data_IF_278842123651
#
_entry.id   IF_278842123651
#
_cell.length_a   1.000
_cell.length_b   1.000
_cell.length_c   1.000
_cell.angle_alpha   90.00
_cell.angle_beta   90.00
_cell.angle_gamma   90.00
#
_symmetry.space_group_name_H-M   'P 1'
#
loop_
_entity.id
_entity.type
_entity.pdbx_description
1 polymer ?
#
# COMPACT_ATOMS: atom_id res chain seq x y z
N UNK A 1 -6.72 2.33 -17.01
CA UNK A 1 -6.95 1.34 -15.86
C UNK A 1 -8.10 0.94 -16.04
N UNK A 2 -8.56 -0.44 -16.08
CA UNK A 2 -9.77 -1.15 -16.01
C UNK A 2 -10.58 -1.54 -15.15
N UNK A 3 -12.08 -1.48 -15.04
CA UNK A 3 -12.66 -1.44 -13.44
C UNK A 3 -12.11 -2.46 -12.65
N UNK A 4 -11.79 -1.92 -11.41
CA UNK A 4 -11.12 -3.20 -10.49
C UNK A 4 -12.42 -3.39 -9.78
N UNK A 5 -12.50 -4.38 -9.12
CA UNK A 5 -13.55 -5.17 -8.17
C UNK A 5 -12.96 -5.67 -6.93
N UNK A 6 -12.58 -4.92 -6.20
CA UNK A 6 -12.11 -5.37 -4.74
C UNK A 6 -12.70 -5.52 -3.81
N UNK A 7 -13.68 -5.62 -4.27
CA UNK A 7 -14.89 -5.87 -2.74
C UNK A 7 -14.55 -7.09 -1.31
N UNK A 8 -13.80 -7.81 -1.52
CA UNK A 8 -13.13 -8.85 -0.52
C UNK A 8 -12.36 -7.85 0.78
N UNK A 9 -11.09 -7.00 -0.32
CA UNK A 9 -10.25 -5.78 0.60
C UNK A 9 -11.42 -5.09 0.78
N UNK A 10 -12.07 -4.51 0.28
CA UNK A 10 -12.83 -3.04 0.59
C UNK A 10 -13.62 -3.56 2.09
N UNK A 11 -14.16 -5.04 2.81
CA UNK A 11 -14.95 -5.44 3.15
C UNK A 11 -13.50 -6.08 4.62
N UNK A 12 -12.47 -6.07 3.92
CA UNK A 12 -11.58 -6.22 5.04
C UNK A 12 -11.18 -5.09 5.57
N UNK A 13 -11.05 -4.00 4.99
CA UNK A 13 -10.64 -2.72 5.44
C UNK A 13 -12.05 -2.02 5.95
N UNK A 14 -12.87 -2.09 5.82
CA UNK A 14 -14.33 -2.21 7.28
C UNK A 14 -14.35 -2.70 8.23
N UNK A 15 -13.53 -4.08 8.17
CA UNK A 15 -13.76 -4.68 8.90
C UNK A 15 -12.04 -4.41 10.44
N UNK A 16 -11.73 -3.41 9.87
CA UNK A 16 -10.49 -3.04 10.77
C UNK A 16 -9.45 -3.20 10.05
N UNK A 17 -9.40 -4.45 9.13
CA UNK A 17 -7.70 -5.01 8.74
C UNK A 17 -7.30 -3.38 7.58
N UNK A 18 -5.51 -3.54 7.47
CA UNK A 18 -4.97 -2.97 6.50
C UNK A 18 -4.17 -3.91 5.50
N UNK A 19 -4.19 -3.28 4.42
CA UNK A 19 -3.51 -3.88 3.23
C UNK A 19 -1.79 -3.66 2.96
N UNK A 20 -1.08 -4.38 2.86
CA UNK A 20 0.08 -4.23 2.42
C UNK A 20 0.75 -4.87 1.17
N UNK A 21 1.24 -4.48 -0.05
CA UNK A 21 1.61 -4.84 -1.19
C UNK A 21 3.01 -4.39 -1.12
N UNK A 22 4.22 -5.40 -1.69
CA UNK A 22 5.28 -5.38 -1.76
C UNK A 22 5.78 -6.62 -2.55
N UNK A 23 7.11 -6.25 -2.70
CA UNK A 23 7.97 -7.22 -3.69
C UNK A 23 9.11 -8.12 -2.52
N UNK A 24 9.17 -9.26 -2.27
CA UNK A 24 10.21 -10.26 -1.94
C UNK A 24 11.11 -9.87 -3.38
N UNK A 25 12.42 -10.51 -2.43
CA UNK A 25 13.53 -11.20 -3.08
C UNK A 25 13.81 -11.42 -4.21
N UNK A 26 12.26 -12.46 -4.47
CA UNK A 26 12.33 -13.45 -5.86
C UNK A 26 11.14 -12.60 -6.70
N UNK A 27 11.38 -11.07 -6.56
CA UNK A 27 10.62 -10.36 -7.76
C UNK A 27 9.21 -10.22 -8.05
N UNK A 28 8.44 -11.21 -7.21
CA UNK A 28 6.62 -11.29 -7.14
C UNK A 28 6.07 -10.09 -6.41
N UNK A 29 5.38 -9.60 -7.05
CA UNK A 29 4.65 -8.81 -5.89
C UNK A 29 3.72 -9.63 -4.87
N UNK A 30 3.53 -9.17 -3.83
CA UNK A 30 2.87 -9.77 -2.73
C UNK A 30 1.96 -8.67 -1.68
N UNK A 31 0.52 -9.14 -1.62
CA UNK A 31 -0.28 -8.82 -1.20
C UNK A 31 -1.01 -9.60 0.26
N UNK A 32 -0.56 -8.67 1.62
CA UNK A 32 -0.80 -9.32 2.46
C UNK A 32 -1.74 -8.23 3.12
N UNK A 33 -3.32 -8.77 3.21
CA UNK A 33 -4.04 -8.80 4.55
C UNK A 33 -3.73 -8.60 5.97
N UNK A 34 -3.81 -7.57 6.44
CA UNK A 34 -3.54 -7.88 7.82
C UNK A 34 -4.69 -7.43 9.02
N UNK A 35 -4.71 -7.75 10.19
CA UNK A 35 -5.47 -7.22 11.10
C UNK A 35 -4.52 -7.28 12.53
N UNK A 36 -4.40 -5.94 13.17
CA UNK A 36 -3.95 -5.72 14.31
C UNK A 36 -4.54 -6.09 15.58
N UNK A 37 -4.78 -7.11 16.71
CA UNK A 37 -5.01 -7.57 17.49
C UNK A 37 -4.36 -6.61 18.58
N UNK A 38 -5.30 -5.40 19.18
CA UNK A 38 -5.15 -4.28 20.39
C UNK A 38 -4.53 -5.08 21.83
N UNK A 39 -5.59 -5.87 21.95
CA UNK A 39 -4.97 -6.69 23.28
C UNK A 39 -3.58 -7.47 23.39
N UNK A 40 -3.37 -8.18 22.26
CA UNK A 40 -2.00 -8.68 22.48
C UNK A 40 -1.31 -8.01 21.25
N UNK A 41 -1.23 -6.79 20.93
CA UNK A 41 -0.32 -5.78 20.00
C UNK A 41 0.42 -6.97 18.85
N UNK A 42 0.00 -8.11 18.64
CA UNK A 42 0.25 -9.23 17.55
C UNK A 42 -0.58 -8.67 16.33
N UNK A 43 -0.28 -9.22 14.86
CA UNK A 43 -0.60 -9.12 13.85
C UNK A 43 -1.36 -10.29 13.09
N UNK A 44 -2.16 -10.38 12.72
CA UNK A 44 -3.14 -11.57 12.37
C UNK A 44 -3.07 -11.56 10.79
N UNK A 45 -2.81 -12.09 10.07
CA UNK A 45 -2.57 -12.37 8.50
C UNK A 45 -3.78 -12.65 8.22
N UNK A 46 -4.86 -12.37 7.36
CA UNK A 46 -6.10 -12.51 7.36
C UNK A 46 -6.08 -13.08 5.84
N UNK A 47 -5.41 -12.36 4.86
CA UNK A 47 -5.44 -13.06 3.43
C UNK A 47 -3.88 -12.39 2.64
N UNK A 48 -3.88 -13.26 2.20
CA UNK A 48 -2.23 -13.25 1.34
C UNK A 48 -2.72 -13.53 -0.17
N UNK A 49 -1.79 -13.07 -1.04
CA UNK A 49 -1.47 -13.56 -2.53
C UNK A 49 0.00 -12.62 -2.85
N UNK A 50 0.07 -13.60 -4.23
CA UNK A 50 1.19 -13.21 -4.89
C UNK A 50 1.03 -13.89 -6.57
N UNK A 51 1.50 -12.50 -7.14
CA UNK A 51 1.05 -12.71 -8.95
C UNK A 51 2.46 -11.76 -9.13
N UNK A 52 2.77 -11.58 -10.70
CA UNK A 52 3.19 -11.68 -11.64
C UNK A 52 2.90 -9.50 -11.54
N UNK A 53 1.73 -9.28 -11.57
CA UNK A 53 1.80 -7.83 -10.88
C UNK A 53 0.76 -7.33 -9.63
N UNK A 54 1.09 -6.06 -9.21
CA UNK A 54 0.43 -5.86 -7.93
C UNK A 54 -1.45 -5.52 -8.03
N UNK A 55 -1.93 -5.34 -9.14
CA UNK A 55 -3.19 -5.37 -9.63
C UNK A 55 -3.67 -6.83 -9.72
N UNK A 56 -3.12 -7.61 -9.90
CA UNK A 56 -3.63 -9.02 -10.23
C UNK A 56 -3.45 -9.65 -8.54
N UNK A 57 -2.31 -9.43 -8.32
CA UNK A 57 -2.29 -9.47 -6.60
C UNK A 57 -3.21 -9.38 -5.58
N UNK A 58 -3.76 -7.88 -5.64
CA UNK A 58 -4.41 -7.25 -5.27
C UNK A 58 -5.79 -8.07 -5.13
N UNK A 59 -6.15 -8.26 -6.54
CA UNK A 59 -7.68 -8.83 -6.70
C UNK A 59 -7.30 -10.29 -6.09
N UNK A 60 -6.68 -11.14 -6.21
CA UNK A 60 -6.29 -12.43 -6.25
C UNK A 60 -6.50 -12.45 -4.48
N UNK A 61 -5.51 -11.16 -3.58
CA UNK A 61 -5.82 -11.28 -2.74
C UNK A 61 -7.50 -10.79 -2.43
N UNK A 62 -8.48 -10.20 -2.74
CA UNK A 62 -9.88 -9.72 -2.75
C UNK A 62 -10.75 -11.23 -3.04
N UNK A 63 -10.07 -11.93 -3.75
CA UNK A 63 -11.08 -12.99 -3.96
C UNK A 63 -10.85 -13.83 -3.15
N UNK A 64 -9.72 -14.04 -2.34
CA UNK A 64 -9.07 -15.44 -1.62
C UNK A 64 -10.58 -14.54 -0.16
N UNK A 65 -10.82 -13.20 -0.09
CA UNK A 65 -11.31 -13.15 1.31
C UNK A 65 -12.71 -13.43 0.93
N UNK A 66 -13.13 -13.07 -0.74
CA UNK A 66 -14.75 -13.66 -0.64
C UNK A 66 -15.00 -15.11 -1.01
N UNK A 67 -14.03 -16.11 -1.50
CA UNK A 67 -13.94 -17.33 -1.38
C UNK A 67 -14.19 -18.28 -0.30
N UNK A 68 -14.09 -17.33 0.71
CA UNK A 68 -14.15 -18.54 2.31
C UNK A 68 -15.84 -18.27 1.93
N UNK A 69 -16.94 -17.57 1.61
CA UNK A 69 -18.57 -17.40 1.65
C UNK A 69 -18.50 -18.29 -0.22
N UNK A 70 -18.13 -17.92 -1.33
CA UNK A 70 -18.93 -17.96 -2.51
C UNK A 70 -18.25 -18.54 -3.80
N UNK A 71 -18.21 -19.47 -4.20
CA UNK A 71 -17.42 -19.32 -5.41
C UNK A 71 -17.58 -19.08 -7.08
N UNK A 72 -16.72 -17.71 -7.55
CA UNK A 72 -16.55 -18.32 -8.95
C UNK A 72 -15.33 -17.21 -9.12
N UNK A 73 -13.88 -17.30 -9.33
CA UNK A 73 -12.86 -16.67 -10.09
C UNK A 73 -13.98 -16.02 -10.95
N UNK A 74 -14.37 -14.64 -11.14
CA UNK A 74 -14.05 -13.77 -12.89
C UNK A 74 -12.68 -13.78 -13.27
N UNK A 75 -12.33 -14.42 -14.10
CA UNK A 75 -11.39 -14.54 -14.64
C UNK A 75 -11.53 -13.75 -16.19
N UNK A 76 -10.68 -12.68 -16.00
CA UNK A 76 -10.82 -11.41 -17.00
C UNK A 76 -10.47 -10.34 -16.54
N UNK A 77 -9.33 -9.83 -15.66
CA UNK A 77 -8.78 -9.01 -15.40
C UNK A 77 -7.46 -9.02 -16.36
N UNK A 78 -7.22 -7.88 -17.25
CA UNK A 78 -6.18 -8.39 -17.97
C UNK A 78 -5.31 -7.29 -16.96
N UNK A 79 -4.14 -7.42 -16.33
CA UNK A 79 -3.60 -6.78 -15.13
C UNK A 79 -1.88 -6.69 -16.17
N UNK A 80 -2.36 -4.91 -16.57
CA UNK A 80 -1.16 -4.42 -16.83
C UNK A 80 -0.39 -4.01 -16.07
N UNK A 81 0.95 -3.88 -16.18
CA UNK A 81 2.00 -3.60 -15.27
C UNK A 81 1.89 -2.10 -15.25
N UNK A 82 1.53 -1.84 -14.21
CA UNK A 82 1.77 -0.18 -13.61
C UNK A 82 2.73 0.20 -12.93
N UNK A 83 2.54 1.99 -12.98
CA UNK A 83 4.36 2.41 -12.42
C UNK A 83 3.90 2.36 -11.02
N UNK A 84 2.93 1.44 -9.65
CA UNK A 84 3.34 1.14 -8.49
C UNK A 84 3.81 0.05 -8.93
N UNK A 85 3.56 -1.13 -9.87
CA UNK A 85 4.97 -2.59 -9.99
C UNK A 85 6.18 -1.70 -10.00
N UNK A 86 6.46 -1.30 -10.65
CA UNK A 86 7.96 -0.82 -10.62
C UNK A 86 8.30 0.43 -9.29
N UNK A 87 7.67 0.32 -8.28
CA UNK A 87 7.96 0.75 -7.04
C UNK A 87 8.02 0.15 -5.94
N UNK A 88 7.01 -0.68 -5.68
CA UNK A 88 7.67 -1.48 -4.99
C UNK A 88 8.65 -2.71 -5.81
N UNK A 89 8.88 -2.73 -6.88
CA UNK A 89 10.19 -3.62 -7.07
C UNK A 89 11.29 -3.00 -6.82
N UNK A 90 11.51 -1.86 -6.35
CA UNK A 90 12.61 -0.84 -6.18
C UNK A 90 12.74 -0.70 -4.46
N UNK A 91 11.45 -1.82 -3.96
CA UNK A 91 11.77 -1.77 -2.48
C UNK A 91 10.70 -1.14 -1.41
N UNK A 92 9.60 -0.09 -2.03
CA UNK A 92 8.83 0.38 -1.16
C UNK A 92 7.95 -0.69 -0.98
N UNK A 93 6.83 -0.35 -0.12
CA UNK A 93 5.82 -0.88 0.19
C UNK A 93 4.43 -0.06 0.18
N UNK A 94 3.37 -0.32 -0.93
CA UNK A 94 1.60 0.21 -0.66
C UNK A 94 1.56 -0.41 0.35
N UNK A 95 0.50 0.76 1.54
CA UNK A 95 -0.07 0.52 2.12
C UNK A 95 -1.71 1.34 2.37
N UNK A 96 -2.27 0.47 2.56
CA UNK A 96 -3.94 0.83 2.20
C UNK A 96 -4.77 0.54 3.69
N UNK A 97 -5.16 2.02 4.46
CA UNK A 97 -5.78 2.22 5.67
C UNK A 97 -7.49 2.43 5.42
N UNK A 98 -8.48 2.52 6.10
CA UNK A 98 -9.45 3.06 6.25
C UNK A 98 -9.13 3.95 7.72
N UNK A 99 -9.72 5.27 7.14
CA UNK A 99 -9.97 6.59 7.99
C UNK A 99 -11.35 6.68 8.74
N UNK A 100 -11.32 7.04 9.87
CA UNK A 100 -11.64 7.51 11.03
C UNK A 100 -13.57 7.94 10.20
N UNK A 101 -13.21 8.77 8.75
CA UNK A 101 -14.09 9.39 8.12
C UNK A 101 -14.71 8.52 6.86
N UNK A 102 -14.75 7.26 7.14
CA UNK A 102 -14.83 6.41 5.66
C UNK A 102 -13.41 6.26 4.55
N UNK A 103 -12.99 7.28 4.19
CA UNK A 103 -11.92 7.49 3.43
C UNK A 103 -10.58 6.54 3.55
N UNK A 104 -10.27 5.96 2.52
CA UNK A 104 -9.31 5.05 2.26
C UNK A 104 -7.69 6.46 2.22
N UNK A 105 -7.11 6.07 2.99
CA UNK A 105 -5.79 6.46 2.62
C UNK A 105 -4.67 5.74 2.38
N UNK A 106 -4.30 5.64 0.34
CA UNK A 106 -3.75 4.83 -0.25
C UNK A 106 -2.15 5.56 0.01
N UNK A 107 -0.81 4.65 0.51
CA UNK A 107 0.50 5.70 0.20
C UNK A 107 1.64 4.30 -0.03
N UNK A 108 2.43 5.14 -0.14
CA UNK A 108 3.72 4.71 -0.70
C UNK A 108 4.72 4.88 0.55
N UNK A 109 5.39 4.04 0.81
CA UNK A 109 6.17 4.06 1.77
C UNK A 109 7.56 3.05 1.92
N UNK A 110 8.63 3.62 2.60
CA UNK A 110 10.11 2.80 2.72
C UNK A 110 9.44 1.14 3.78
N UNK A 111 10.56 0.65 3.47
CA UNK A 111 10.78 -0.61 4.14
C UNK A 111 11.59 -0.05 5.09
N UNK A 112 11.36 -1.06 6.59
CA UNK A 112 12.22 -1.34 7.46
C UNK A 112 11.81 -1.15 8.69
N UNK A 113 12.92 -0.38 9.47
CA UNK A 113 11.98 -0.06 11.22
C UNK A 113 11.39 1.07 11.33
N UNK A 114 11.57 1.96 10.14
CA UNK A 114 10.70 2.85 10.65
C UNK A 114 10.67 3.24 9.12
N UNK A 115 8.95 3.57 9.11
CA UNK A 115 8.04 3.71 8.02
C UNK A 115 8.25 5.28 7.84
N UNK A 116 8.70 5.76 6.73
CA UNK A 116 8.05 6.92 6.14
C UNK A 116 7.42 6.75 4.87
N UNK A 117 6.39 7.90 5.24
CA UNK A 117 5.35 8.43 4.26
C UNK A 117 5.98 8.87 2.83
N UNK A 118 6.71 8.19 1.43
CA UNK A 118 7.11 9.32 0.13
C UNK A 118 5.91 9.77 -0.42
N UNK A 119 4.48 9.08 -0.59
CA UNK A 119 3.59 9.72 -1.37
C UNK A 119 1.86 9.74 -1.13
N UNK A 120 1.06 9.81 -0.60
CA UNK A 120 0.44 9.40 -1.12
C UNK A 120 -1.14 9.97 -1.25
N UNK A 121 -2.38 9.42 -1.23
CA UNK A 121 -3.75 10.12 -1.77
C UNK A 121 -4.85 9.50 -1.23
N UNK A 122 -5.81 10.90 -0.91
CA UNK A 122 -6.99 9.77 0.14
C UNK A 122 -8.13 10.26 -0.96
N UNK A 123 -9.05 9.22 -0.55
CA UNK A 123 -10.14 8.42 -1.84
C UNK A 123 -10.96 8.29 -1.08
N UNK A 124 -12.05 7.65 -1.68
CA UNK A 124 -13.51 7.53 -0.90
C UNK A 124 -13.95 5.80 -1.43
N UNK A 125 -13.18 5.19 -1.92
CA UNK A 125 -12.91 3.87 -2.21
C UNK A 125 -11.82 3.51 -2.07
N UNK A 126 -11.20 1.86 -2.55
CA UNK A 126 -10.05 1.13 -2.31
C UNK A 126 -9.14 1.68 -3.76
N UNK A 127 -10.41 1.48 -4.63
CA UNK A 127 -10.34 1.01 -5.99
C UNK A 127 -9.51 2.75 -6.55
N UNK A 128 -10.23 3.90 -6.54
CA UNK A 128 -10.16 5.40 -6.66
C UNK A 128 -8.35 5.22 -6.20
N UNK A 129 -8.53 4.97 -4.75
CA UNK A 129 -7.17 5.04 -3.81
C UNK A 129 -5.88 4.78 -5.36
N UNK A 130 -6.34 3.51 -5.63
CA UNK A 130 -4.75 2.78 -6.31
C UNK A 130 -4.98 3.56 -7.54
N UNK A 131 -6.37 3.87 -8.00
CA UNK A 131 -6.04 4.77 -9.56
C UNK A 131 -5.84 6.01 -9.32
N UNK A 132 -6.26 7.05 -8.41
CA UNK A 132 -5.12 8.48 -7.89
C UNK A 132 -3.96 7.91 -7.60
N UNK A 133 -3.47 6.93 -7.20
CA UNK A 133 -2.03 7.08 -6.77
C UNK A 133 -1.27 6.75 -8.49
N UNK A 134 -1.44 5.94 -9.21
CA UNK A 134 -0.60 5.47 -9.95
C UNK A 134 -0.59 6.57 -10.86
N UNK A 135 -1.79 7.35 -10.73
CA UNK A 135 -2.00 8.84 -11.70
C UNK A 135 -0.92 9.99 -10.74
N UNK A 136 -1.08 9.58 -10.19
CA UNK A 136 0.18 11.44 -8.63
C UNK A 136 1.56 10.63 -9.37
N UNK A 137 2.01 9.57 -9.61
CA UNK A 137 3.04 8.87 -9.74
C UNK A 137 3.24 9.32 -11.16
N UNK A 138 2.22 8.72 -12.54
CA UNK A 138 2.42 9.04 -13.61
C UNK A 138 2.68 10.76 -13.84
N UNK A 139 1.68 11.73 -13.27
CA UNK A 139 1.98 12.99 -13.30
C UNK A 139 3.20 13.02 -13.38
N UNK A 140 3.86 12.95 -11.62
CA UNK A 140 4.66 14.31 -10.93
C UNK A 140 6.32 13.38 -11.44
N UNK A 141 5.99 12.06 -11.99
CA UNK A 141 7.10 10.94 -11.97
C UNK A 141 7.32 9.92 -13.54
N UNK A 142 7.25 10.95 -14.60
CA UNK A 142 7.81 10.22 -16.35
C UNK A 142 8.75 9.23 -16.18
N UNK A 143 9.51 8.79 -15.60
CA UNK A 143 10.47 8.15 -15.03
C UNK A 143 10.78 7.94 -13.72
N UNK A 144 11.65 6.93 -13.25
CA UNK A 144 11.88 6.15 -12.22
C UNK A 144 12.91 6.91 -11.63
N UNK A 145 14.10 7.70 -12.45
CA UNK A 145 14.57 8.40 -11.74
C UNK A 145 14.28 9.84 -10.82
N UNK A 146 13.13 10.47 -11.40
CA UNK A 146 12.09 11.64 -10.30
C UNK A 146 11.91 10.77 -9.11
N UNK A 147 11.28 9.65 -9.25
CA UNK A 147 10.68 9.30 -7.86
C UNK A 147 11.84 8.83 -7.49
N UNK A 148 13.26 8.61 -7.29
CA UNK A 148 13.87 8.11 -6.39
C UNK A 148 13.97 9.26 -5.96
N UNK A 149 14.66 10.40 -7.18
CA UNK A 149 14.93 11.45 -5.96
C UNK A 149 14.19 12.08 -5.12
N UNK A 150 12.87 12.43 -5.68
CA UNK A 150 11.66 12.83 -4.89
C UNK A 150 11.96 11.77 -3.18
N UNK A 151 11.87 10.71 -3.56
CA UNK A 151 12.20 9.59 -2.06
C UNK A 151 12.83 9.87 -1.38
N UNK A 152 13.93 9.90 -1.69
CA UNK A 152 15.38 10.62 -0.89
C UNK A 152 14.84 12.08 -0.31
N UNK A 153 14.62 12.93 -0.71
CA UNK A 153 14.53 14.21 -0.52
C UNK A 153 13.48 14.28 0.92
N UNK A 154 12.49 13.26 0.48
CA UNK A 154 11.56 13.01 1.67
C UNK A 154 12.38 12.39 2.79
N UNK A 155 13.17 11.41 2.56
CA UNK A 155 13.93 10.51 3.81
C UNK A 155 14.51 11.37 4.18
N UNK A 156 15.57 12.57 4.06
CA UNK A 156 16.25 13.11 4.24
C UNK A 156 15.98 14.08 5.39
N UNK A 157 14.86 14.87 4.39
CA UNK A 157 14.05 15.82 5.56
C UNK A 157 13.20 15.37 6.92
N UNK A 158 12.52 13.90 6.81
CA UNK A 158 11.79 13.04 7.58
C UNK A 158 13.42 12.83 8.41
N UNK A 159 14.55 12.29 8.54
CA UNK A 159 15.17 12.50 9.45
C UNK A 159 15.67 13.80 10.11
N UNK A 160 16.13 15.13 9.49
CA UNK A 160 16.60 16.27 9.88
C UNK A 160 14.96 17.04 10.63
N UNK A 161 13.53 16.42 10.61
CA UNK A 161 12.69 16.60 11.51
C UNK A 161 13.07 15.83 12.78
N UNK A 162 13.25 14.75 12.93
CA UNK A 162 13.06 13.65 14.04
C UNK A 162 14.73 14.16 14.66
N UNK A 163 15.95 14.53 14.27
CA UNK A 163 16.82 15.27 14.79
C UNK A 163 16.80 16.53 15.43
N UNK A 164 16.03 17.06 14.97
CA UNK A 164 15.45 18.87 15.58
C UNK A 164 14.37 18.11 16.33
N UNK A 165 13.44 17.58 16.41
CA UNK A 165 12.67 17.05 17.59
C UNK A 165 12.93 16.66 19.09
N UNK A 166 14.12 15.97 18.74
CA UNK A 166 15.08 15.27 20.02
C UNK A 166 15.73 16.49 20.28
N UNK A 167 16.55 17.45 19.80
CA UNK A 167 17.24 18.46 20.28
C UNK A 167 16.64 19.88 20.90
N UNK A 168 14.86 19.65 20.67
CA UNK A 168 13.88 20.52 21.25
C UNK A 168 13.51 20.06 22.94
N UNK A 169 13.24 18.45 22.80
CA UNK A 169 12.79 17.67 23.56
C UNK A 169 13.52 17.71 24.69
N UNK A 170 15.09 18.15 24.50
CA UNK A 170 16.32 18.03 25.60
C UNK A 170 16.14 19.30 26.15
N UNK A 171 15.88 19.99 25.44
CA UNK A 171 16.02 21.47 25.96
C UNK A 171 15.06 22.04 27.21
N UNK A 172 13.86 21.10 27.46
CA UNK A 172 12.68 21.33 28.30
C UNK A 172 13.27 19.74 29.68
N UNK A 173 14.45 19.83 29.72
CA UNK A 173 14.75 18.76 31.26
C UNK A 173 15.89 19.37 32.08
#
# INVERSE_FOLDING_TARGET
MRDMYLKGLSLALEDGCYIKAFCCSMHYPIVRVEKLNEETGTTELVAYAEHNNVLCALNDASNNIINEAESTPESGIICERTFLDDVIRTGYTLRFYKLNNDNILSSICTRGEKVIVIDCVISNSLESGIKDLNESLEMYYNDTYHFYKHAKEVVNNSTDILEYQKTIGSKDK
#
